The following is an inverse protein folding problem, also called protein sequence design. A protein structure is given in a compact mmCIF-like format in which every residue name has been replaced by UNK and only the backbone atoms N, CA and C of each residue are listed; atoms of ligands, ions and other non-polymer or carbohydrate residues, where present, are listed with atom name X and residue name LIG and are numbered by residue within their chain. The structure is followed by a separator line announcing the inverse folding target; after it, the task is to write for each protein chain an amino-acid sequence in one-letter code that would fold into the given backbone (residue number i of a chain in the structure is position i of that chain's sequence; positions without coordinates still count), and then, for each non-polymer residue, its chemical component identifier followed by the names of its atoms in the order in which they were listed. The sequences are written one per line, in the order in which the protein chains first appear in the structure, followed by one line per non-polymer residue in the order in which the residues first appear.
data_IF_813710530800
#
_entry.id   IF_813710530800
#
_cell.length_a   1.000
_cell.length_b   1.000
_cell.length_c   1.000
_cell.angle_alpha   90.00
_cell.angle_beta   90.00
_cell.angle_gamma   90.00
#
_symmetry.space_group_name_H-M   'P 1'
#
loop_
_entity.id
_entity.type
_entity.pdbx_description
1 polymer ?
#
# COMPACT_ATOMS: atom_id res chain seq x y z
N UNK A 1 45.86 18.63 -35.64
CA UNK A 1 45.37 19.84 -35.29
C UNK A 1 44.37 19.87 -33.84
N UNK A 2 44.68 20.14 -32.74
CA UNK A 2 44.00 20.08 -31.51
C UNK A 2 43.36 21.18 -31.54
N UNK A 3 41.89 21.25 -30.90
CA UNK A 3 41.22 22.43 -29.53
C UNK A 3 40.18 21.72 -29.10
N UNK A 4 40.68 21.51 -27.43
CA UNK A 4 39.63 21.22 -26.41
C UNK A 4 39.10 22.11 -26.30
N UNK A 5 37.60 22.19 -26.03
CA UNK A 5 36.73 22.66 -24.70
C UNK A 5 36.31 21.77 -23.80
N UNK A 6 36.83 22.26 -22.49
CA UNK A 6 36.21 21.43 -21.33
C UNK A 6 35.09 22.05 -20.68
N UNK A 7 34.22 21.68 -19.89
CA UNK A 7 32.73 22.32 -19.11
C UNK A 7 32.33 21.08 -18.41
N UNK A 8 32.95 21.71 -17.05
CA UNK A 8 32.83 20.86 -15.67
C UNK A 8 31.18 20.97 -15.57
N UNK A 9 30.66 19.90 -14.78
CA UNK A 9 29.31 19.66 -14.19
C UNK A 9 29.55 19.38 -12.96
N UNK A 10 29.40 19.52 -11.93
CA UNK A 10 29.60 19.58 -10.14
C UNK A 10 27.99 19.24 -10.13
N UNK A 11 28.26 18.09 -9.95
CA UNK A 11 26.94 16.92 -8.65
C UNK A 11 27.19 15.37 -8.82
N UNK A 12 28.40 14.59 -8.51
CA UNK A 12 28.34 13.63 -8.36
C UNK A 12 28.89 13.28 -6.80
N UNK A 13 28.09 13.32 -5.56
CA UNK A 13 28.37 13.21 -4.17
C UNK A 13 28.50 11.70 -3.85
N UNK A 14 28.62 10.69 -4.60
CA UNK A 14 28.49 9.14 -3.98
C UNK A 14 30.08 8.70 -4.31
N UNK A 15 30.59 7.84 -3.22
CA UNK A 15 31.89 7.31 -3.38
C UNK A 15 33.56 8.27 -3.21
N UNK A 16 33.67 8.65 -2.09
CA UNK A 16 34.99 8.33 -1.78
C UNK A 16 35.22 8.78 -0.09
N UNK A 17 35.16 7.66 1.11
CA UNK A 17 36.08 7.85 2.18
C UNK A 17 36.52 6.20 2.96
N UNK A 18 37.99 6.07 2.81
CA UNK A 18 38.34 5.00 3.19
C UNK A 18 39.32 6.07 4.16
N UNK A 19 39.21 5.34 5.68
CA UNK A 19 39.76 5.58 6.92
C UNK A 19 39.16 6.73 7.98
N UNK A 20 38.50 6.15 8.81
CA UNK A 20 37.92 6.47 10.53
C UNK A 20 38.85 5.44 11.89
N UNK A 21 39.72 5.73 11.99
CA UNK A 21 39.81 4.85 12.92
C UNK A 21 39.28 5.19 14.97
N UNK A 22 38.93 4.26 15.16
CA UNK A 22 38.02 3.95 16.33
C UNK A 22 38.86 4.64 17.34
N UNK A 23 38.87 5.97 18.30
CA UNK A 23 39.28 6.02 19.32
C UNK A 23 38.50 5.76 20.33
N UNK A 24 39.06 4.71 21.50
CA UNK A 24 38.15 4.21 22.66
C UNK A 24 38.04 5.26 23.74
N UNK A 25 36.92 6.04 23.89
CA UNK A 25 37.23 6.48 25.48
C UNK A 25 36.31 5.90 26.44
N UNK A 26 36.62 5.28 27.49
CA UNK A 26 35.62 5.21 28.66
C UNK A 26 35.35 5.91 29.38
N UNK A 27 34.03 5.70 29.10
CA UNK A 27 33.46 6.68 30.86
C UNK A 27 32.28 5.52 31.68
N UNK A 28 33.18 5.87 32.70
CA UNK A 28 33.06 5.22 33.82
C UNK A 28 31.78 5.75 34.62
N UNK A 29 30.13 5.44 34.84
CA UNK A 29 29.12 5.72 35.82
C UNK A 29 29.35 4.47 37.02
N UNK A 30 29.64 5.10 38.13
CA UNK A 30 28.98 3.97 39.23
C UNK A 30 27.96 3.99 39.80
N UNK A 31 27.35 2.60 39.98
CA UNK A 31 25.93 3.02 40.80
C UNK A 31 26.48 2.97 42.35
N UNK A 32 25.39 3.51 43.06
CA UNK A 32 25.00 3.74 44.10
C UNK A 32 23.97 3.01 44.72
N UNK A 33 23.91 1.61 45.41
CA UNK A 33 23.18 1.64 46.45
C UNK A 33 23.22 0.24 47.60
N UNK A 34 22.92 1.14 48.53
CA UNK A 34 23.17 0.33 49.92
C UNK A 34 22.07 -1.03 50.13
N UNK A 35 22.46 -1.99 50.26
CA UNK A 35 22.01 -3.05 50.58
C UNK A 35 22.23 -3.49 52.40
N UNK A 36 21.29 -3.63 53.17
CA UNK A 36 20.91 -3.73 54.55
C UNK A 36 20.68 -5.15 54.39
N UNK A 37 21.44 -5.82 55.18
CA UNK A 37 21.63 -6.86 56.31
C UNK A 37 20.36 -7.97 56.92
N UNK A 38 19.53 -8.27 57.05
CA UNK A 38 18.98 -9.07 58.28
C UNK A 38 19.44 -10.96 57.95
N UNK A 39 19.09 -11.22 59.26
CA UNK A 39 19.65 -12.72 59.26
C UNK A 39 19.13 -13.90 59.06
N UNK A 40 20.05 -14.96 58.88
CA UNK A 40 20.38 -16.62 58.53
C UNK A 40 18.40 -17.10 59.23
N UNK A 41 18.13 -17.84 58.74
CA UNK A 41 16.79 -18.73 59.49
C UNK A 41 16.81 -20.06 58.80
N UNK A 42 17.34 -20.98 59.56
CA UNK A 42 17.79 -22.18 59.16
C UNK A 42 16.09 -22.82 59.11
N UNK A 43 16.12 -23.55 57.79
CA UNK A 43 14.57 -24.28 57.58
C UNK A 43 14.91 -25.64 56.95
N UNK A 44 15.23 -27.01 57.38
CA UNK A 44 15.09 -27.91 57.44
C UNK A 44 14.04 -28.56 55.95
N UNK A 45 14.65 -28.73 54.70
CA UNK A 45 13.67 -29.30 54.00
C UNK A 45 13.67 -30.85 53.72
N UNK A 46 13.27 -31.93 53.97
CA UNK A 46 13.64 -33.12 53.57
C UNK A 46 13.68 -33.24 52.06
N UNK A 47 14.70 -33.79 51.41
CA UNK A 47 14.83 -34.59 50.38
C UNK A 47 14.07 -35.69 49.69
N UNK A 48 13.46 -35.45 49.36
CA UNK A 48 11.98 -36.66 48.82
C UNK A 48 12.68 -37.06 48.02
N UNK A 49 13.32 -38.10 47.21
CA UNK A 49 13.94 -38.94 46.07
C UNK A 49 12.68 -39.55 45.17
N UNK A 50 12.05 -39.00 44.00
CA UNK A 50 11.45 -39.37 43.12
C UNK A 50 11.95 -39.88 42.07
N UNK A 51 12.44 -41.59 41.83
CA UNK A 51 12.68 -41.82 40.56
C UNK A 51 12.41 -41.66 39.21
N UNK A 52 12.06 -41.42 38.55
CA UNK A 52 11.41 -41.49 37.27
C UNK A 52 11.85 -42.41 36.32
N UNK A 53 11.08 -43.65 35.40
CA UNK A 53 11.44 -44.12 35.01
C UNK A 53 11.40 -43.89 33.52
N UNK A 54 12.47 -44.04 33.03
CA UNK A 54 12.87 -43.45 31.46
C UNK A 54 11.67 -44.42 30.26
N UNK A 55 10.99 -44.34 30.04
CA UNK A 55 10.23 -44.98 28.76
C UNK A 55 11.24 -43.97 27.66
N UNK A 56 12.31 -44.86 26.91
CA UNK A 56 12.45 -44.45 25.90
C UNK A 56 11.60 -43.82 24.48
N UNK A 57 11.51 -42.49 24.58
CA UNK A 57 10.35 -41.80 23.31
C UNK A 57 11.09 -42.66 22.24
N UNK A 58 10.69 -43.46 20.89
CA UNK A 58 10.71 -43.82 19.81
C UNK A 58 11.02 -42.75 19.18
N UNK A 59 12.11 -41.93 18.49
CA UNK A 59 12.33 -40.83 18.16
C UNK A 59 11.46 -40.66 16.42
N UNK A 60 10.34 -39.57 16.95
CA UNK A 60 9.08 -39.15 16.11
C UNK A 60 9.78 -38.62 14.58
N UNK A 61 9.49 -39.28 13.48
CA UNK A 61 10.31 -38.79 11.99
C UNK A 61 10.13 -37.54 12.08
N UNK A 62 11.50 -36.88 12.14
CA UNK A 62 11.12 -35.29 11.71
C UNK A 62 10.43 -34.95 10.72
N UNK A 63 9.43 -34.17 11.52
CA UNK A 63 8.69 -33.37 10.64
C UNK A 63 9.77 -32.49 9.27
N UNK A 64 10.09 -32.62 8.43
CA UNK A 64 10.61 -32.22 7.47
C UNK A 64 9.81 -30.94 6.97
N UNK A 65 10.55 -29.53 7.22
CA UNK A 65 10.11 -28.32 6.81
C UNK A 65 9.17 -27.27 7.67
N UNK A 66 9.12 -27.03 8.90
CA UNK A 66 9.12 -26.19 9.11
C UNK A 66 9.70 -25.08 8.68
N UNK A 67 9.71 -24.19 7.72
CA UNK A 67 10.31 -23.07 7.27
C UNK A 67 10.18 -22.09 7.94
N UNK A 68 11.04 -21.34 7.76
CA UNK A 68 11.65 -20.38 8.97
C UNK A 68 11.18 -19.06 8.56
N UNK A 69 9.44 -19.06 8.21
CA UNK A 69 8.86 -17.95 8.40
C UNK A 69 8.27 -17.46 8.87
N UNK A 70 9.08 -16.07 9.18
CA UNK A 70 8.36 -15.13 10.56
C UNK A 70 6.93 -14.73 10.23
N UNK A 71 6.18 -14.14 11.36
CA UNK A 71 4.63 -13.48 11.13
C UNK A 71 5.35 -11.90 10.85
N UNK A 72 5.15 -11.61 9.80
CA UNK A 72 5.13 -10.24 9.04
C UNK A 72 3.80 -9.12 9.15
N UNK A 73 3.69 -8.52 10.25
CA UNK A 73 2.67 -7.59 10.06
C UNK A 73 2.45 -6.63 9.45
N UNK A 74 3.88 -6.07 8.79
CA UNK A 74 4.22 -4.63 8.32
C UNK A 74 2.87 -4.44 7.16
N UNK A 75 2.43 -3.58 7.47
CA UNK A 75 1.16 -2.40 6.93
C UNK A 75 1.30 -2.40 5.07
N UNK A 76 2.42 -2.54 4.43
CA UNK A 76 2.54 -2.44 3.47
C UNK A 76 4.37 -1.63 3.30
N UNK A 77 4.87 -2.47 2.32
CA UNK A 77 4.94 -4.01 1.36
C UNK A 77 4.39 -4.99 2.37
N UNK A 78 2.94 -5.79 2.07
CA UNK A 78 2.35 -6.59 3.04
C UNK A 78 2.77 -7.70 2.95
N UNK A 79 3.21 -9.06 3.59
CA UNK A 79 3.20 -10.57 3.56
C UNK A 79 2.27 -11.10 2.32
N UNK A 80 3.40 -11.84 1.52
CA UNK A 80 2.50 -12.08 -0.10
C UNK A 80 2.58 -14.07 0.64
N UNK A 81 1.60 -15.03 -0.08
CA UNK A 81 1.29 -16.04 0.10
C UNK A 81 2.69 -17.00 -0.80
N UNK A 82 2.82 -17.62 0.37
CA UNK A 82 4.49 -18.65 0.41
C UNK A 82 4.04 -18.85 -1.20
N UNK A 83 2.86 -19.86 -1.52
CA UNK A 83 2.78 -20.64 -2.83
C UNK A 83 2.88 -19.76 -3.94
N UNK A 84 2.52 -18.17 -4.01
CA UNK A 84 2.59 -17.38 -5.02
C UNK A 84 4.26 -16.99 -4.81
N UNK A 85 4.99 -17.48 -4.02
CA UNK A 85 5.97 -16.98 -4.04
C UNK A 85 7.40 -16.98 -4.83
N UNK A 86 7.25 -18.88 -4.35
CA UNK A 86 7.26 -20.34 -4.64
C UNK A 86 6.96 -20.40 -6.19
N UNK A 87 5.83 -20.38 -6.35
CA UNK A 87 6.07 -20.03 -7.96
C UNK A 87 6.41 -18.87 -8.75
N UNK A 88 6.57 -17.93 -8.05
CA UNK A 88 7.26 -16.75 -8.83
C UNK A 88 8.91 -16.92 -9.26
N UNK A 89 9.31 -17.44 -8.16
CA UNK A 89 10.57 -18.05 -7.65
C UNK A 89 10.79 -19.32 -8.79
N UNK A 90 10.13 -20.04 -8.68
CA UNK A 90 10.12 -21.62 -9.86
C UNK A 90 10.17 -20.87 -10.99
N UNK A 91 9.58 -19.91 -11.94
CA UNK A 91 9.44 -19.59 -13.00
C UNK A 91 10.34 -18.31 -13.68
N UNK A 92 10.65 -17.56 -12.66
CA UNK A 92 11.86 -16.66 -12.92
C UNK A 92 12.54 -16.42 -13.98
N UNK A 93 13.21 -17.34 -13.98
CA UNK A 93 14.45 -17.78 -15.17
C UNK A 93 13.45 -18.24 -16.46
N UNK A 94 12.30 -19.34 -16.44
CA UNK A 94 12.41 -19.51 -17.73
C UNK A 94 10.52 -19.97 -17.33
N UNK A 95 9.77 -18.46 -17.71
CA UNK A 95 8.49 -18.66 -17.30
C UNK A 95 7.62 -19.42 -18.15
N UNK A 96 7.23 -21.00 -17.98
CA UNK A 96 6.11 -21.26 -18.87
C UNK A 96 7.04 -22.17 -19.77
N UNK A 97 7.92 -22.23 -19.57
CA UNK A 97 9.22 -23.41 -20.89
C UNK A 97 9.73 -22.31 -22.01
N UNK A 98 8.93 -20.65 -21.92
CA UNK A 98 9.75 -19.85 -23.11
C UNK A 98 10.78 -19.59 -23.37
N UNK A 99 11.95 -19.57 -22.58
CA UNK A 99 13.09 -19.52 -22.52
C UNK A 99 13.66 -18.19 -22.11
N UNK A 100 12.83 -17.97 -21.92
CA UNK A 100 13.09 -16.71 -20.66
C UNK A 100 12.00 -16.19 -19.50
N UNK A 101 12.74 -15.33 -18.81
CA UNK A 101 12.24 -14.14 -17.40
C UNK A 101 10.98 -13.68 -17.76
N UNK A 102 9.80 -13.73 -17.28
CA UNK A 102 8.85 -12.62 -17.50
C UNK A 102 9.46 -11.19 -17.34
N UNK A 103 10.59 -10.57 -16.52
CA UNK A 103 11.19 -9.58 -16.81
C UNK A 103 11.76 -9.23 -18.47
N UNK A 104 11.82 -10.02 -19.53
CA UNK A 104 13.24 -9.97 -20.39
C UNK A 104 11.41 -9.52 -21.51
N UNK A 105 10.61 -10.05 -21.49
CA UNK A 105 9.29 -10.76 -22.11
C UNK A 105 9.04 -8.95 -22.80
N UNK A 106 8.58 -9.24 -23.96
CA UNK A 106 8.43 -7.67 -24.75
C UNK A 106 6.24 -7.44 -24.51
N UNK A 107 6.32 -6.14 -23.46
CA UNK A 107 4.64 -6.55 -23.15
C UNK A 107 4.12 -6.12 -24.52
N UNK A 108 4.15 -6.02 -25.01
CA UNK A 108 3.58 -6.14 -26.82
C UNK A 108 3.37 -7.95 -27.36
N UNK A 109 4.51 -8.81 -26.73
CA UNK A 109 4.73 -10.25 -26.69
C UNK A 109 3.37 -11.11 -26.25
N UNK A 110 3.04 -12.11 -27.16
CA UNK A 110 2.21 -12.98 -26.80
C UNK A 110 1.78 -13.45 -25.48
N UNK A 111 3.40 -13.98 -24.87
CA UNK A 111 3.51 -14.27 -23.00
C UNK A 111 2.77 -13.23 -22.51
N UNK A 112 3.62 -12.03 -22.69
CA UNK A 112 3.14 -11.05 -22.07
C UNK A 112 1.61 -10.55 -21.74
N UNK A 113 1.17 -10.63 -23.01
CA UNK A 113 -0.24 -10.21 -23.42
C UNK A 113 -1.02 -11.36 -22.73
N UNK A 114 -0.58 -12.57 -22.57
CA UNK A 114 -1.43 -13.63 -21.71
C UNK A 114 -1.85 -13.36 -20.58
N UNK A 115 -0.66 -12.37 -19.90
CA UNK A 115 -0.40 -12.82 -18.03
C UNK A 115 -1.21 -11.28 -17.85
N UNK A 116 -1.10 -10.41 -18.86
CA UNK A 116 -2.32 -9.06 -18.34
C UNK A 116 -3.45 -9.63 -18.88
N UNK A 117 -3.99 -10.14 -19.63
CA UNK A 117 -5.09 -10.34 -20.16
C UNK A 117 -5.38 -11.41 -18.97
N UNK A 118 -5.09 -12.27 -18.23
CA UNK A 118 -5.53 -13.38 -17.07
C UNK A 118 -5.55 -12.40 -15.82
N UNK A 119 -4.54 -11.38 -15.81
CA UNK A 119 -4.74 -10.64 -14.48
C UNK A 119 -5.65 -9.80 -14.70
N UNK A 120 -6.70 -9.33 -15.41
CA UNK A 120 -7.33 -8.46 -15.92
C UNK A 120 -8.40 -9.35 -15.75
N UNK A 121 -8.96 -10.40 -16.55
CA UNK A 121 -9.71 -11.63 -16.33
C UNK A 121 -9.72 -12.23 -14.98
N UNK A 122 -8.51 -12.14 -14.40
CA UNK A 122 -9.25 -12.74 -12.92
C UNK A 122 -10.05 -11.86 -11.79
N UNK A 123 -9.19 -10.32 -11.80
CA UNK A 123 -10.29 -9.42 -11.11
C UNK A 123 -11.26 -9.13 -11.98
N UNK A 124 -11.67 -9.30 -12.87
CA UNK A 124 -12.99 -9.34 -13.23
C UNK A 124 -13.89 -10.07 -12.93
N UNK A 125 -13.97 -11.43 -12.69
CA UNK A 125 -14.42 -12.64 -12.24
C UNK A 125 -14.77 -12.47 -10.54
N UNK A 126 -13.29 -12.19 -10.28
CA UNK A 126 -13.03 -11.74 -8.53
C UNK A 126 -13.97 -10.86 -8.04
N UNK A 127 -14.30 -10.01 -8.39
CA UNK A 127 -14.84 -8.54 -8.34
C UNK A 127 -16.24 -8.56 -8.74
N UNK A 128 -16.74 -8.89 -10.07
CA UNK A 128 -17.96 -9.57 -11.03
C UNK A 128 -17.60 -8.03 -11.59
N UNK A 129 -16.60 -7.18 -12.06
CA UNK A 129 -16.64 -6.31 -12.66
C UNK A 129 -17.21 -5.90 -14.08
N UNK A 130 -18.31 -5.41 -14.68
CA UNK A 130 -19.09 -5.46 -15.62
C UNK A 130 -18.24 -4.63 -16.90
N UNK A 131 -18.40 -5.26 -18.18
CA UNK A 131 -18.07 -4.82 -19.34
C UNK A 131 -17.91 -3.05 -19.42
N UNK A 132 -18.51 -2.13 -18.70
CA UNK A 132 -18.73 -0.88 -18.26
C UNK A 132 -17.53 -0.23 -17.82
N UNK A 133 -16.67 -1.15 -17.31
CA UNK A 133 -15.31 -0.70 -16.46
C UNK A 133 -14.88 -1.05 -17.38
N UNK A 134 -13.24 -0.09 -17.34
CA UNK A 134 -11.83 -0.67 -17.65
C UNK A 134 -10.90 -0.58 -16.43
N UNK A 135 -9.85 -1.84 -16.41
CA UNK A 135 -9.18 -1.86 -15.44
C UNK A 135 -7.98 -1.81 -15.72
N UNK A 136 -7.17 -0.67 -15.30
CA UNK A 136 -5.76 -0.34 -15.46
C UNK A 136 -5.06 -0.84 -14.73
N UNK A 137 -3.75 -0.90 -15.16
CA UNK A 137 -2.19 -1.37 -14.32
C UNK A 137 -1.45 -0.31 -14.60
N UNK A 138 -1.45 0.80 -13.75
CA UNK A 138 -0.52 2.23 -13.44
C UNK A 138 0.53 1.85 -12.42
N UNK A 139 1.49 2.98 -13.13
CA UNK A 139 3.08 3.09 -12.38
C UNK A 139 2.45 4.35 -11.12
N UNK A 140 3.41 4.95 -10.12
CA UNK A 140 3.09 5.72 -9.41
C UNK A 140 2.73 5.45 -8.20
N UNK A 141 1.68 4.63 -7.75
CA UNK A 141 1.57 3.88 -6.39
C UNK A 141 -0.19 5.39 -6.39
N UNK A 142 -0.91 4.96 -5.43
CA UNK A 142 -2.05 5.71 -5.37
C UNK A 142 -1.98 7.29 -5.15
N UNK A 143 -0.63 7.34 -4.45
CA UNK A 143 -0.59 9.15 -4.26
C UNK A 143 -1.00 9.52 -5.85
N UNK A 144 -0.05 8.79 -6.70
CA UNK A 144 -0.25 9.32 -8.42
C UNK A 144 -1.85 9.80 -8.55
N UNK A 145 -2.53 8.73 -8.21
CA UNK A 145 -3.92 9.12 -8.36
C UNK A 145 -4.68 10.38 -7.39
N UNK A 146 -4.16 10.67 -6.38
CA UNK A 146 -4.82 11.79 -5.97
C UNK A 146 -4.78 12.75 -6.77
N UNK A 147 -3.72 12.82 -8.00
CA UNK A 147 -3.76 14.22 -8.36
C UNK A 147 -4.21 13.69 -10.17
N UNK A 148 -4.10 12.60 -10.29
CA UNK A 148 -4.69 11.70 -11.58
C UNK A 148 -6.33 11.99 -11.50
N UNK A 149 -6.73 11.37 -10.69
CA UNK A 149 -8.30 11.43 -10.54
C UNK A 149 -9.14 12.83 -11.23
N UNK A 150 -8.79 14.05 -10.31
CA UNK A 150 -9.22 15.32 -10.62
C UNK A 150 -8.74 16.21 -11.80
N UNK A 151 -7.38 15.74 -12.33
CA UNK A 151 -7.32 15.59 -13.83
C UNK A 151 -7.63 15.49 -14.81
N UNK A 152 -8.29 13.88 -14.90
CA UNK A 152 -9.30 12.68 -15.68
C UNK A 152 -10.50 13.55 -15.77
N UNK A 153 -11.24 13.37 -14.67
CA UNK A 153 -12.53 13.14 -14.74
C UNK A 153 -13.51 14.74 -13.95
N UNK A 154 -12.66 16.24 -13.63
CA UNK A 154 -13.25 17.44 -13.10
C UNK A 154 -12.30 18.26 -14.08
N UNK A 155 -13.10 19.49 -14.06
CA UNK A 155 -12.27 20.68 -14.51
C UNK A 155 -11.75 21.29 -13.46
N UNK A 156 -11.02 22.67 -13.12
CA UNK A 156 -10.09 23.73 -12.51
C UNK A 156 -11.05 23.94 -11.49
N UNK A 157 -12.45 24.46 -12.00
CA UNK A 157 -13.26 25.15 -11.43
C UNK A 157 -14.36 24.67 -11.08
N UNK A 158 -14.45 23.44 -11.00
CA UNK A 158 -15.44 22.18 -10.40
C UNK A 158 -15.56 21.96 -8.90
N UNK A 159 -16.18 21.60 -8.50
CA UNK A 159 -16.80 21.57 -6.81
C UNK A 159 -16.15 20.21 -6.81
N UNK A 160 -15.66 19.40 -5.67
CA UNK A 160 -15.38 17.93 -5.56
C UNK A 160 -15.52 18.09 -4.08
N UNK A 161 -15.92 17.03 -3.65
CA UNK A 161 -16.27 16.45 -1.69
C UNK A 161 -15.65 15.71 -1.68
N UNK A 162 -14.93 15.52 -0.14
CA UNK A 162 -13.98 14.81 0.63
C UNK A 162 -14.89 14.43 1.98
N UNK A 163 -14.72 13.39 2.27
CA UNK A 163 -15.00 12.46 3.70
C UNK A 163 -13.71 12.17 4.19
N UNK A 164 -12.85 12.73 4.96
CA UNK A 164 -11.70 12.92 5.85
C UNK A 164 -12.15 12.04 6.96
N UNK A 165 -11.64 10.86 7.35
CA UNK A 165 -12.05 9.46 8.10
C UNK A 165 -9.69 9.79 8.32
N UNK A 166 -8.56 9.88 7.67
CA UNK A 166 -7.62 9.73 8.39
C UNK A 166 -6.51 10.43 7.71
N UNK A 167 -5.33 9.92 7.52
CA UNK A 167 -4.38 10.49 7.27
C UNK A 167 -4.42 10.53 5.51
N UNK A 168 -4.74 9.39 4.75
CA UNK A 168 -4.75 8.74 3.23
C UNK A 168 -5.32 10.30 2.42
N UNK A 169 -6.88 10.05 3.52
CA UNK A 169 -7.88 11.13 3.15
C UNK A 169 -7.47 12.30 3.41
N UNK A 170 -7.25 12.92 4.01
CA UNK A 170 -6.28 14.02 4.29
C UNK A 170 -5.36 14.56 3.05
N UNK A 171 -4.27 13.50 2.92
CA UNK A 171 -3.33 13.56 1.54
C UNK A 171 -4.32 13.80 0.56
N UNK A 172 -5.10 13.39 -0.21
CA UNK A 172 -5.35 12.75 -1.14
C UNK A 172 -6.72 14.18 -1.45
N UNK A 173 -7.46 14.61 -0.36
CA UNK A 173 -7.75 16.01 -0.40
C UNK A 173 -6.75 17.34 -0.71
N UNK A 174 -5.75 17.24 0.25
CA UNK A 174 -4.95 18.47 0.13
C UNK A 174 -3.90 18.52 -1.40
N UNK A 175 -4.21 17.09 -2.47
CA UNK A 175 -3.44 17.50 -3.63
C UNK A 175 -4.62 17.83 -4.75
N UNK A 176 -5.86 17.30 -4.35
CA UNK A 176 -6.94 17.67 -5.11
C UNK A 176 -7.03 19.40 -5.20
N UNK A 177 -6.49 19.80 -4.38
CA UNK A 177 -6.48 21.76 -4.04
C UNK A 177 -5.99 22.27 -5.26
N UNK A 178 -5.06 21.26 -5.98
CA UNK A 178 -4.40 22.06 -7.34
C UNK A 178 -4.66 21.94 -8.37
N UNK A 179 -6.20 21.07 -8.86
CA UNK A 179 -6.53 20.76 -9.70
C UNK A 179 -8.28 21.31 -9.91
N UNK A 180 -8.83 21.04 -8.60
CA UNK A 180 -10.09 21.43 -8.69
C UNK A 180 -10.66 22.34 -7.21
N UNK A 181 -11.81 22.29 -7.08
CA UNK A 181 -12.36 23.08 -5.63
C UNK A 181 -12.88 22.15 -4.94
N UNK A 182 -11.74 21.52 -4.23
CA UNK A 182 -12.59 20.75 -3.38
C UNK A 182 -12.89 21.11 -2.22
N UNK A 183 -13.73 20.24 -1.38
CA UNK A 183 -14.85 20.31 -0.24
C UNK A 183 -14.64 19.58 1.20
N UNK A 184 -13.80 19.81 1.98
CA UNK A 184 -13.87 18.88 3.44
C UNK A 184 -15.33 18.56 3.97
N UNK A 185 -16.71 17.96 2.84
CA UNK A 185 -17.28 17.58 3.94
C UNK A 185 -18.19 17.15 5.57
N UNK A 186 -16.87 16.08 5.57
CA UNK A 186 -16.42 15.70 6.98
C UNK A 186 -15.10 15.63 7.00
N UNK A 187 -14.73 15.58 8.26
CA UNK A 187 -13.56 15.27 9.24
C UNK A 187 -13.64 14.53 10.44
N UNK A 188 -12.73 13.86 10.80
CA UNK A 188 -13.07 13.01 12.12
C UNK A 188 -11.52 13.92 12.74
N UNK A 189 -10.94 14.32 12.38
CA UNK A 189 -9.63 14.79 12.51
C UNK A 189 -9.51 15.80 13.94
N UNK A 190 -10.54 16.26 14.13
CA UNK A 190 -10.91 16.61 15.95
C UNK A 190 -11.50 15.81 16.19
N UNK A 191 -11.27 14.90 16.15
CA UNK A 191 -11.88 13.44 17.38
C UNK A 191 -10.91 12.33 16.87
N UNK A 192 -9.70 13.54 16.26
CA UNK A 192 -7.99 11.79 16.06
C UNK A 192 -8.37 10.65 15.41
N UNK A 193 -9.49 10.85 14.58
CA UNK A 193 -9.77 10.08 13.57
C UNK A 193 -10.21 8.53 13.70
N UNK A 194 -11.22 8.77 14.33
CA UNK A 194 -11.69 6.99 15.70
C UNK A 194 -13.00 6.87 15.10
N UNK A 195 -13.72 7.29 14.27
CA UNK A 195 -15.06 7.30 13.29
C UNK A 195 -15.01 7.53 12.15
N UNK A 196 -16.50 7.05 11.55
CA UNK A 196 -17.01 7.42 10.53
C UNK A 196 -18.55 7.70 10.49
N UNK A 197 -18.93 9.28 10.07
CA UNK A 197 -19.91 10.01 9.87
C UNK A 197 -21.31 8.76 9.54
N UNK A 198 -22.02 9.22 10.22
CA UNK A 198 -23.55 8.59 9.46
C UNK A 198 -24.18 9.58 8.07
N UNK A 199 -24.19 8.49 6.82
CA UNK A 199 -24.40 8.82 5.60
C UNK A 199 -25.34 9.75 5.80
N UNK A 200 -26.21 9.97 6.79
CA UNK A 200 -27.75 10.68 6.82
C UNK A 200 -26.87 12.08 6.88
N UNK A 201 -26.27 12.07 7.91
CA UNK A 201 -25.39 13.56 8.66
C UNK A 201 -24.66 13.79 7.62
N UNK A 202 -24.26 13.55 6.25
CA UNK A 202 -23.11 14.19 5.06
C UNK A 202 -23.93 15.62 4.49
N UNK A 203 -23.78 16.75 4.40
CA UNK A 203 -24.18 17.75 4.11
C UNK A 203 -23.15 17.36 2.36
N UNK A 204 -24.01 16.99 1.40
CA UNK A 204 -23.01 17.04 0.56
C UNK A 204 -23.43 18.15 -0.46
N UNK A 205 -22.43 18.54 -1.16
CA UNK A 205 -22.34 20.13 -2.44
C UNK A 205 -22.91 19.17 -3.31
N UNK A 206 -24.12 20.12 -3.82
CA UNK A 206 -25.02 20.05 -4.48
C UNK A 206 -24.75 19.93 -6.01
N UNK A 207 -23.47 20.10 -6.62
CA UNK A 207 -23.17 20.46 -8.02
C UNK A 207 -21.94 19.55 -7.49
N UNK A 208 -21.48 18.97 -6.70
CA UNK A 208 -20.42 18.02 -6.62
C UNK A 208 -20.19 17.59 -8.01
N UNK A 209 -19.09 17.07 -8.50
CA UNK A 209 -18.83 16.30 -9.62
C UNK A 209 -18.55 14.38 -9.06
N UNK A 210 -17.91 14.40 -7.85
CA UNK A 210 -17.48 13.07 -7.30
C UNK A 210 -17.59 13.42 -5.15
N UNK A 211 -17.92 12.61 -4.78
CA UNK A 211 -17.25 12.18 -3.22
C UNK A 211 -16.17 11.00 -3.63
N UNK A 212 -15.17 11.58 -2.78
CA UNK A 212 -13.90 10.69 -2.45
C UNK A 212 -13.79 10.29 -1.04
N UNK A 213 -13.98 8.80 -0.79
CA UNK A 213 -13.54 8.21 0.41
C UNK A 213 -12.22 7.59 0.25
N UNK A 214 -11.38 7.81 1.34
CA UNK A 214 -10.38 6.55 1.87
C UNK A 214 -11.41 5.22 2.58
N UNK A 215 -11.58 4.38 1.76
CA UNK A 215 -12.68 3.28 2.32
C UNK A 215 -11.89 2.30 3.66
N UNK A 216 -10.55 2.62 3.66
CA UNK A 216 -9.80 2.27 4.99
C UNK A 216 -8.64 2.61 5.29
N UNK A 217 -8.38 3.53 6.21
CA UNK A 217 -7.36 4.29 6.80
C UNK A 217 -6.43 3.61 7.83
N UNK A 218 -5.16 2.82 7.41
CA UNK A 218 -4.43 2.46 7.32
C UNK A 218 -3.68 2.75 9.05
N UNK A 219 -3.25 3.70 8.51
CA UNK A 219 -2.53 4.61 10.20
C UNK A 219 -3.57 4.26 11.38
N UNK A 220 -5.25 4.84 11.10
CA UNK A 220 -5.94 4.94 12.23
C UNK A 220 -6.90 4.03 12.65
N UNK A 221 -6.87 2.63 11.71
CA UNK A 221 -7.48 1.70 11.57
C UNK A 221 -9.32 1.98 11.58
N UNK A 222 -9.42 2.91 10.68
CA UNK A 222 -10.74 2.83 10.54
C UNK A 222 -11.25 2.65 9.49
N UNK A 223 -12.11 1.63 8.80
CA UNK A 223 -12.62 1.28 7.53
C UNK A 223 -13.96 1.30 7.32
N UNK A 224 -14.42 1.87 6.22
CA UNK A 224 -15.74 2.13 5.93
C UNK A 224 -16.84 0.93 5.97
N UNK A 225 -17.62 0.25 6.82
CA UNK A 225 -18.53 -1.41 6.30
C UNK A 225 -19.26 -0.64 5.31
N UNK A 226 -20.07 0.39 4.89
CA UNK A 226 -20.76 0.53 4.05
C UNK A 226 -20.24 1.78 3.18
N UNK A 227 -21.22 2.11 2.31
CA UNK A 227 -20.19 3.18 1.22
C UNK A 227 -21.53 4.09 1.42
N UNK A 228 -21.13 5.62 1.30
CA UNK A 228 -22.13 7.00 0.98
C UNK A 228 -21.95 6.76 -0.53
N UNK A 229 -23.75 7.02 -0.90
CA UNK A 229 -24.55 7.58 -1.71
C UNK A 229 -24.01 8.64 -2.51
N UNK A 230 -23.29 9.37 -3.11
CA UNK A 230 -23.51 10.69 -3.95
C UNK A 230 -24.79 11.04 -4.16
N UNK A 231 -25.51 12.00 -3.77
CA UNK A 231 -26.35 13.05 -4.24
C UNK A 231 -26.34 13.33 -5.85
N UNK A 232 -25.06 13.85 -6.25
CA UNK A 232 -24.85 13.99 -7.51
C UNK A 232 -23.13 13.40 -7.57
N UNK A 233 -22.88 13.28 -8.98
CA UNK A 233 -21.81 12.77 -9.64
C UNK A 233 -21.45 11.66 -9.07
N UNK A 234 -20.39 10.68 -9.09
CA UNK A 234 -19.88 9.32 -8.46
C UNK A 234 -19.14 9.00 -7.53
N UNK A 235 -18.87 8.26 -6.58
CA UNK A 235 -18.21 7.81 -5.63
C UNK A 235 -16.69 7.09 -6.21
N UNK A 236 -15.60 8.27 -5.49
CA UNK A 236 -14.35 7.53 -5.40
C UNK A 236 -13.51 6.96 -4.37
N UNK A 237 -12.92 6.08 -4.80
CA UNK A 237 -12.69 5.29 -3.28
C UNK A 237 -11.09 4.99 -3.91
N UNK A 238 -10.28 5.57 -2.63
CA UNK A 238 -9.02 4.73 -2.44
C UNK A 238 -9.19 3.03 -1.66
N UNK A 239 -9.38 2.42 -2.12
CA UNK A 239 -9.06 0.70 -1.12
C UNK A 239 -7.79 -0.22 -1.61
N UNK A 240 -6.82 0.88 -1.20
CA UNK A 240 -5.22 0.22 -1.20
C UNK A 240 -5.38 -0.83 -0.74
N UNK A 241 -5.45 -0.62 0.93
CA UNK A 241 -5.28 -1.35 1.92
C UNK A 241 -6.63 -2.51 2.60
N UNK A 242 -7.81 -2.26 1.62
CA UNK A 242 -8.80 -3.26 1.78
C UNK A 242 -9.32 -3.89 0.25
N UNK A 243 -8.60 -3.59 -0.69
CA UNK A 243 -8.67 -4.27 -2.02
C UNK A 243 -8.79 -5.92 -1.94
N UNK A 244 -9.95 -6.20 -2.45
CA UNK A 244 -9.99 -7.88 -2.59
C UNK A 244 -10.29 -8.25 -1.30
N UNK A 245 -10.15 -7.56 0.09
CA UNK A 245 -10.30 -8.37 1.36
C UNK A 245 -11.81 -8.82 1.75
N UNK A 246 -12.74 -8.00 0.76
CA UNK A 246 -14.59 -8.69 1.12
C UNK A 246 -15.50 -8.50 -0.21
N UNK A 247 -16.59 -8.76 -0.37
CA UNK A 247 -17.22 -8.55 -1.58
C UNK A 247 -17.34 -6.69 -1.82
N UNK A 248 -17.33 -6.41 -2.69
CA UNK A 248 -17.34 -5.12 -3.38
C UNK A 248 -18.94 -4.86 -4.10
N UNK A 249 -19.82 -4.10 -3.69
CA UNK A 249 -20.78 -3.90 -5.37
C UNK A 249 -20.17 -2.53 -6.24
N UNK A 250 -18.94 -3.22 -7.27
CA UNK A 250 -18.26 -2.00 -8.58
C UNK A 250 -19.58 -1.12 -8.99
N UNK A 251 -20.32 -1.63 -9.08
CA UNK A 251 -21.41 -0.12 -9.81
C UNK A 251 -21.50 1.02 -8.76
N UNK A 252 -21.76 0.59 -7.52
CA UNK A 252 -21.20 1.91 -6.71
C UNK A 252 -20.62 3.34 -7.23
N UNK A 253 -19.34 2.47 -7.69
CA UNK A 253 -18.53 3.65 -7.73
C UNK A 253 -18.28 3.88 -9.20
N UNK A 254 -17.59 5.34 -9.65
CA UNK A 254 -17.22 5.78 -10.86
C UNK A 254 -15.93 5.12 -10.34
N UNK A 255 -15.23 5.30 -9.77
CA UNK A 255 -13.63 4.99 -9.63
C UNK A 255 -13.32 4.32 -8.25
N UNK A 256 -12.45 3.01 -8.50
CA UNK A 256 -11.69 2.38 -7.01
C UNK A 256 -10.38 2.52 -7.63
N UNK A 257 -9.39 2.96 -6.49
CA UNK A 257 -7.69 2.81 -7.32
C UNK A 257 -7.07 2.02 -5.94
N UNK A 258 -6.50 1.47 -5.66
CA UNK A 258 -5.50 0.58 -5.12
C UNK A 258 -3.80 0.36 -5.17
N UNK A 259 -3.31 1.09 -4.54
CA UNK A 259 -1.69 0.24 -4.41
C UNK A 259 -1.44 -1.20 -4.30
N UNK A 260 -1.16 -1.47 -5.45
CA UNK A 260 -1.22 -3.17 -5.18
C UNK A 260 -0.33 -3.72 -4.17
N UNK A 261 0.66 -3.15 -3.19
CA UNK A 261 1.81 -3.30 -2.18
C UNK A 261 0.97 -2.99 -0.26
N UNK A 262 -0.56 -3.06 -0.48
CA UNK A 262 -0.61 -3.67 1.01
C UNK A 262 -1.45 -4.77 0.98
N UNK A 263 -2.44 -5.23 -0.05
CA UNK A 263 -3.05 -5.84 0.20
C UNK A 263 -3.56 -7.51 -0.84
N UNK A 264 -2.55 -6.77 -2.18
CA UNK A 264 -3.28 -7.45 -3.13
C UNK A 264 -1.76 -7.68 -4.36
N UNK A 265 -0.87 -7.62 -3.48
CA UNK A 265 0.81 -7.79 -4.30
C UNK A 265 1.90 -6.99 -3.94
N UNK A 266 3.09 -7.05 -4.71
CA UNK A 266 4.17 -6.49 -4.39
C UNK A 266 4.18 -4.44 -4.75
N UNK A 267 4.65 -3.73 -4.28
CA UNK A 267 4.88 -2.65 -4.84
C UNK A 267 5.44 -2.36 -6.10
N UNK A 268 4.98 -1.54 -6.73
CA UNK A 268 5.30 -1.16 -8.32
C UNK A 268 4.32 -1.44 -9.35
N UNK A 269 3.07 -1.11 -8.78
CA UNK A 269 1.26 -1.36 -9.65
C UNK A 269 0.46 -0.64 -8.87
N UNK A 270 -0.19 0.14 -9.50
CA UNK A 270 -1.38 0.44 -8.92
C UNK A 270 -2.60 0.03 -9.41
N UNK A 271 -3.92 -0.94 -9.37
CA UNK A 271 -4.68 -0.87 -10.04
C UNK A 271 -6.12 0.02 -9.96
N UNK A 272 -6.27 0.53 -11.40
CA UNK A 272 -7.65 1.83 -11.39
C UNK A 272 -8.62 0.57 -12.04
N UNK A 273 -9.69 0.98 -11.49
CA UNK A 273 -11.02 0.50 -11.80
C UNK A 273 -11.91 1.67 -12.35
N UNK A 274 -12.05 2.44 -13.50
CA UNK A 274 -13.15 3.27 -13.59
C UNK A 274 -13.80 2.71 -14.83
N UNK A 275 -15.06 3.63 -14.62
CA UNK A 275 -16.88 3.37 -15.02
C UNK A 275 -16.12 4.51 -16.83
N UNK A 276 -16.27 3.80 -17.80
CA UNK A 276 -16.05 4.30 -19.70
C UNK A 276 -16.23 5.13 -19.70
N UNK A 277 -17.51 5.54 -19.41
CA UNK A 277 -18.31 7.03 -19.23
C UNK A 277 -17.40 8.12 -19.08
N UNK A 278 -16.66 8.18 -17.83
CA UNK A 278 -15.79 9.21 -17.31
C UNK A 278 -14.54 9.18 -17.92
N UNK A 279 -14.07 8.44 -19.12
CA UNK A 279 -13.05 8.41 -19.84
C UNK A 279 -13.08 8.97 -21.09
N UNK A 280 -12.26 10.45 -21.18
CA UNK A 280 -12.40 11.05 -22.52
C UNK A 280 -11.82 12.52 -22.06
N UNK A 281 -12.48 13.28 -21.39
CA UNK A 281 -12.64 14.79 -20.80
C UNK A 281 -11.48 15.34 -19.90
N UNK A 282 -10.31 14.75 -19.99
CA UNK A 282 -9.10 15.10 -19.13
C UNK A 282 -8.48 16.62 -19.75
N UNK A 283 -8.07 17.48 -18.30
CA UNK A 283 -8.34 18.34 -18.46
C UNK A 283 -7.05 19.04 -19.69
N UNK A 284 -6.90 19.80 -20.09
CA UNK A 284 -6.21 20.33 -20.97
C UNK A 284 -4.68 20.84 -20.22
N UNK A 285 -3.64 20.14 -20.93
CA UNK A 285 -2.36 21.11 -20.16
C UNK A 285 -1.90 22.11 -20.75
N UNK A 286 -2.43 22.85 -19.57
CA UNK A 286 -1.81 24.57 -20.25
C UNK A 286 -0.04 24.77 -20.61
N UNK A 287 0.84 24.01 -20.36
CA UNK A 287 2.29 23.58 -20.35
C UNK A 287 2.28 23.74 -21.69
N UNK A 288 1.96 22.84 -22.60
CA UNK A 288 2.14 22.55 -23.99
C UNK A 288 1.96 24.25 -24.98
N UNK A 289 1.36 25.17 -24.22
CA UNK A 289 0.91 26.21 -25.02
C UNK A 289 2.40 27.47 -25.04
N UNK A 290 3.16 26.81 -24.55
CA UNK A 290 4.63 27.32 -24.95
C UNK A 290 5.20 27.53 -26.17
N UNK A 291 4.10 28.67 -27.36
CA UNK A 291 4.45 28.12 -28.96
C UNK A 291 5.64 28.06 -28.85
N UNK A 292 5.67 26.61 -29.87
CA UNK A 292 6.74 26.46 -30.79
C UNK A 292 6.54 27.19 -32.08
#
# INVERSE_FOLDING_TARGET
MASKLISSSPNSLLLQNPNLQHHNHHLLLKPTTKMASFPNVTNKVKAISIKCSATAATPLSQSQDLEERVFNFAAGPATLPEKVLKKAQSELYNWHGSGMSVMEMSHRGKEFLSIIQKAEGDLRALLNISEDYAVLFLQGGATTQFAAIPLNIVKPEDSVDYVVTGSWGDKAFKEAQKYSKPKVIWSGKSEKYTKIPSFDSLEQTPDSKYLHICANETIHGVEFKDYPDPKNGILVADMSSNFCSKPVDVSKFGVIYAGAQKNVGPSGVTIVIIRKDLIGDAQRDYSCDVGL
#
